data_IF_652034382628
#
_entry.id   IF_652034382628
#
_cell.length_a   1.000
_cell.length_b   1.000
_cell.length_c   1.000
_cell.angle_alpha   90.00
_cell.angle_beta   90.00
_cell.angle_gamma   90.00
#
_symmetry.space_group_name_H-M   'P 1'
#
loop_
_entity.id
_entity.type
_entity.pdbx_description
1 polymer ?
#
# COMPACT_ATOMS: atom_id res chain seq x y z
N UNK A 1 -4.24 4.74 -18.55
CA UNK A 1 -3.36 4.27 -17.79
C UNK A 1 -2.92 4.73 -16.37
N UNK A 2 -3.81 5.94 -15.91
CA UNK A 2 -3.73 6.62 -14.57
C UNK A 2 -4.33 4.95 -13.36
N UNK A 3 -6.01 5.22 -14.15
CA UNK A 3 -6.59 4.09 -13.63
C UNK A 3 -6.47 2.81 -13.39
N UNK A 4 -5.68 2.78 -14.07
CA UNK A 4 -4.63 1.06 -14.48
C UNK A 4 -3.62 1.06 -13.64
N UNK A 5 -2.87 1.62 -13.69
CA UNK A 5 -1.91 2.17 -12.11
C UNK A 5 -2.20 1.64 -11.06
N UNK A 6 -3.28 2.72 -10.70
CA UNK A 6 -4.10 2.87 -9.02
C UNK A 6 -4.74 1.56 -8.73
N UNK A 7 -5.11 0.62 -9.80
CA UNK A 7 -5.97 -0.28 -9.34
C UNK A 7 -4.82 -1.45 -9.56
N UNK A 8 -3.59 -1.10 -10.13
CA UNK A 8 -2.66 -2.12 -9.57
C UNK A 8 -2.46 -2.09 -7.94
N UNK A 9 -2.03 -0.51 -7.84
CA UNK A 9 -0.98 -0.33 -6.48
C UNK A 9 -2.55 -1.12 -5.31
N UNK A 10 -3.38 -0.57 -5.71
CA UNK A 10 -4.70 -1.35 -4.66
C UNK A 10 -4.85 -2.66 -4.69
N UNK A 11 -4.50 -3.44 -6.00
CA UNK A 11 -4.59 -4.87 -5.70
C UNK A 11 -3.37 -5.22 -5.18
N UNK A 12 -2.24 -4.58 -5.33
CA UNK A 12 -1.28 -5.10 -4.38
C UNK A 12 -1.49 -4.85 -2.78
N UNK A 13 -1.98 -3.82 -2.30
CA UNK A 13 -2.93 -3.48 -1.22
C UNK A 13 -3.62 -4.90 -0.67
N UNK A 14 -4.46 -5.72 -1.60
CA UNK A 14 -5.12 -6.70 -1.37
C UNK A 14 -4.27 -7.37 -1.13
N UNK A 15 -3.53 -7.62 -1.92
CA UNK A 15 -2.81 -9.30 -1.34
C UNK A 15 -2.01 -8.75 0.22
N UNK A 16 -1.36 -8.04 0.18
CA UNK A 16 -0.71 -7.18 1.75
C UNK A 16 -1.52 -7.52 2.72
N UNK A 17 -3.12 -7.57 2.61
CA UNK A 17 -4.24 -7.64 3.61
C UNK A 17 -4.33 -9.20 3.69
N UNK A 18 -3.97 -10.18 2.60
CA UNK A 18 -4.22 -11.48 2.84
C UNK A 18 -2.83 -12.06 3.25
N UNK A 19 -1.80 -11.42 3.45
CA UNK A 19 -0.56 -11.71 3.87
C UNK A 19 -0.83 -11.60 5.63
N UNK A 20 -1.57 -10.83 6.21
CA UNK A 20 -1.92 -10.90 7.14
C UNK A 20 -2.77 -11.73 8.15
N UNK A 21 -3.27 -13.01 7.53
CA UNK A 21 -4.20 -13.95 7.66
C UNK A 21 -3.18 -15.02 7.87
N UNK A 22 -2.37 -15.17 6.72
CA UNK A 22 -0.93 -16.09 7.26
C UNK A 22 -0.27 -15.66 7.97
N UNK A 23 0.20 -14.08 8.77
CA UNK A 23 0.50 -13.66 9.63
C UNK A 23 0.40 -14.45 11.00
N UNK A 24 -1.02 -13.92 11.25
CA UNK A 24 -1.95 -14.37 12.03
C UNK A 24 -2.30 -16.11 12.22
N UNK A 25 -2.08 -16.80 11.38
CA UNK A 25 -1.90 -18.67 11.08
C UNK A 25 -0.66 -18.71 11.74
N UNK A 26 0.79 -18.24 11.67
CA UNK A 26 1.82 -18.17 11.52
C UNK A 26 2.00 -18.55 13.28
N UNK A 27 1.07 -17.10 13.62
CA UNK A 27 1.38 -16.48 15.31
C UNK A 27 1.12 -17.61 16.07
N UNK A 28 -0.32 -18.07 15.77
CA UNK A 28 -0.88 -19.26 16.44
C UNK A 28 -0.06 -20.40 16.21
N UNK A 29 0.32 -20.72 15.23
CA UNK A 29 0.86 -22.40 15.18
C UNK A 29 2.80 -21.91 16.05
N UNK A 30 2.96 -20.81 16.32
CA UNK A 30 4.23 -20.81 17.03
C UNK A 30 3.84 -20.50 18.45
N UNK A 31 2.66 -19.88 18.68
CA UNK A 31 2.11 -19.99 20.20
C UNK A 31 2.71 -18.74 20.69
N UNK A 32 2.71 -17.19 19.71
CA UNK A 32 3.07 -16.19 20.01
C UNK A 32 2.06 -14.94 19.47
N UNK A 33 2.36 -13.84 20.12
CA UNK A 33 1.40 -12.57 19.88
C UNK A 33 1.77 -12.30 18.89
N UNK A 34 0.71 -12.13 17.62
CA UNK A 34 0.81 -11.76 16.19
C UNK A 34 1.00 -9.84 16.37
N UNK A 35 0.67 -9.14 17.67
CA UNK A 35 1.43 -8.09 17.48
C UNK A 35 2.79 -7.52 17.43
N UNK A 36 3.74 -8.90 17.47
CA UNK A 36 5.28 -8.36 17.88
C UNK A 36 5.26 -8.61 16.29
N UNK A 37 5.02 -8.75 15.32
CA UNK A 37 5.00 -8.68 13.92
C UNK A 37 4.97 -7.25 13.24
N UNK A 38 4.10 -6.74 14.21
CA UNK A 38 3.99 -4.88 13.77
C UNK A 38 4.62 -4.31 14.25
N UNK A 39 5.48 -4.36 14.88
CA UNK A 39 6.42 -3.45 15.47
C UNK A 39 8.02 -4.43 15.07
N UNK A 40 7.92 -5.30 14.34
CA UNK A 40 9.13 -6.11 13.45
C UNK A 40 9.53 -5.38 12.73
N UNK A 41 11.19 -5.38 12.44
CA UNK A 41 12.11 -4.38 11.04
C UNK A 41 12.72 -5.90 10.45
N UNK A 42 13.17 -5.19 9.51
CA UNK A 42 13.86 -6.10 8.58
C UNK A 42 15.71 -5.67 9.38
N UNK A 43 15.86 -4.42 9.25
CA UNK A 43 16.80 -3.72 10.25
C UNK A 43 16.94 -2.96 11.74
N UNK A 44 17.54 -2.65 12.62
CA UNK A 44 17.30 -1.63 13.57
C UNK A 44 17.03 -0.60 13.38
N UNK A 45 17.45 0.02 12.27
CA UNK A 45 17.36 1.27 11.46
C UNK A 45 16.39 1.44 10.75
N UNK A 46 15.89 0.77 10.38
CA UNK A 46 14.57 0.57 9.60
C UNK A 46 13.48 0.75 10.17
N UNK A 47 12.31 1.35 9.58
CA UNK A 47 10.78 1.59 9.78
C UNK A 47 10.64 0.35 9.73
N UNK A 48 9.27 -0.39 10.87
CA UNK A 48 8.63 -1.09 11.34
C UNK A 48 7.56 -1.17 10.56
N UNK A 49 7.16 -2.28 10.61
CA UNK A 49 6.06 -3.61 9.33
C UNK A 49 4.70 -2.63 9.22
N UNK A 50 4.43 -1.90 10.28
CA UNK A 50 3.18 -0.68 10.51
C UNK A 50 3.28 0.33 9.66
N UNK A 51 4.50 0.99 9.93
CA UNK A 51 5.29 1.92 9.12
C UNK A 51 4.86 1.85 7.58
N UNK A 52 5.70 0.66 7.20
CA UNK A 52 5.54 0.37 5.81
C UNK A 52 3.86 0.18 5.32
N UNK A 53 3.07 -0.19 5.86
CA UNK A 53 1.23 -0.26 5.40
C UNK A 53 1.28 0.83 5.60
N UNK A 54 1.09 1.60 6.37
CA UNK A 54 0.86 3.00 6.76
C UNK A 54 0.94 3.87 5.43
N UNK A 55 2.50 3.57 4.85
CA UNK A 55 3.12 4.46 3.77
C UNK A 55 2.60 3.70 2.68
N UNK A 56 2.65 2.72 2.57
CA UNK A 56 2.11 2.06 1.25
C UNK A 56 0.64 2.69 0.91
N UNK A 57 -0.77 2.28 1.95
CA UNK A 57 -2.08 3.12 2.25
C UNK A 57 -1.80 4.56 2.06
N UNK A 58 -0.94 5.06 2.06
CA UNK A 58 -1.14 6.89 2.12
C UNK A 58 -0.61 7.22 0.54
N UNK A 59 0.31 6.54 -0.37
CA UNK A 59 0.43 6.77 -1.56
C UNK A 59 0.08 6.13 -2.37
N UNK A 60 -1.20 5.15 -2.11
CA UNK A 60 -2.08 4.75 -2.80
C UNK A 60 -3.51 5.95 -2.86
N UNK A 61 -3.75 6.24 -1.33
CA UNK A 61 -4.54 7.15 -1.39
C UNK A 61 -4.64 8.43 -1.45
N UNK A 62 -3.61 8.85 -2.14
CA UNK A 62 -3.28 10.43 -1.70
C UNK A 62 -2.86 10.61 -3.48
N UNK A 63 -2.62 9.23 -4.44
CA UNK A 63 -2.09 9.31 -5.85
C UNK A 63 -3.75 8.94 -6.22
N UNK A 64 -4.87 8.27 -6.02
CA UNK A 64 -6.14 8.27 -6.14
C UNK A 64 -6.83 9.36 -6.19
N UNK A 65 -6.33 10.58 -5.06
CA UNK A 65 -7.27 11.59 -4.89
C UNK A 65 -6.07 12.72 -5.82
N UNK A 66 -5.46 13.19 -5.76
CA UNK A 66 -4.87 14.03 -6.53
C UNK A 66 -4.65 13.40 -7.93
N UNK A 67 -4.94 12.60 -8.26
CA UNK A 67 -4.70 12.37 -9.75
C UNK A 67 -6.40 12.09 -10.36
N UNK A 68 -6.95 12.57 -9.68
CA UNK A 68 -8.54 12.55 -9.70
C UNK A 68 -9.14 13.98 -9.51
N UNK A 69 -8.18 14.54 -9.08
CA UNK A 69 -8.31 16.13 -8.39
C UNK A 69 -9.18 16.07 -7.31
N UNK A 70 -9.12 15.27 -6.34
CA UNK A 70 -10.05 14.66 -4.99
C UNK A 70 -8.46 15.24 -3.76
N UNK A 71 -9.60 15.74 -3.01
CA UNK A 71 -8.49 15.94 -1.42
C UNK A 71 -8.19 14.45 -1.11
N UNK A 72 -6.98 14.01 -1.03
CA UNK A 72 -7.00 13.05 0.09
C UNK A 72 -7.78 12.98 1.31
N UNK A 73 -8.26 11.49 1.84
CA UNK A 73 -8.96 11.65 3.08
C UNK A 73 -8.20 11.80 4.00
N UNK A 74 -8.23 11.90 5.58
CA UNK A 74 -6.96 12.01 6.25
C UNK A 74 -7.37 10.26 6.96
N UNK A 75 -5.88 9.77 7.39
CA UNK A 75 -5.91 8.69 8.29
C UNK A 75 -5.10 8.74 9.44
N UNK A 76 -5.61 8.81 10.61
CA UNK A 76 -4.32 8.32 12.08
C UNK A 76 -3.93 7.77 11.45
N UNK A 77 -2.50 7.66 12.25
CA UNK A 77 -1.62 6.88 12.11
C UNK A 77 -0.98 6.13 13.67
N UNK A 78 -2.36 5.74 14.19
CA UNK A 78 -2.22 5.05 15.12
C UNK A 78 -2.83 3.50 15.84
N UNK A 79 -2.59 2.95 14.31
CA UNK A 79 -2.68 1.34 14.39
C UNK A 79 -1.72 0.88 15.74
N UNK A 80 -2.81 -0.26 16.14
CA UNK A 80 -1.73 -1.22 17.11
C UNK A 80 -1.59 -2.48 17.31
N UNK A 81 -2.91 -2.73 16.58
CA UNK A 81 -3.41 -3.88 16.09
C UNK A 81 -3.35 -4.43 14.71
N UNK A 82 -3.48 -5.74 14.59
CA UNK A 82 -3.34 -6.73 13.25
C UNK A 82 -4.60 -6.40 12.84
N UNK A 83 -5.93 -6.12 13.25
CA UNK A 83 -7.36 -6.00 13.05
C UNK A 83 -7.14 -4.34 12.50
N UNK A 84 -6.59 -2.88 12.93
CA UNK A 84 -6.11 -2.14 12.88
C UNK A 84 -5.80 -1.78 11.63
N UNK A 85 -4.45 -2.88 11.53
CA UNK A 85 -3.60 -2.61 10.66
C UNK A 85 -4.78 -2.67 8.74
N UNK A 86 -5.37 -4.09 8.87
CA UNK A 86 -5.94 -4.52 7.77
C UNK A 86 -7.47 -3.44 7.76
N UNK A 87 -8.26 -3.04 8.79
CA UNK A 87 -8.93 -2.10 8.56
C UNK A 87 -8.36 -0.78 8.12
N UNK A 88 -7.38 -0.61 7.95
CA UNK A 88 -6.45 0.46 7.68
C UNK A 88 -6.32 0.15 5.58
N UNK A 89 -5.92 -0.55 5.90
CA UNK A 89 -5.68 -1.28 4.18
C UNK A 89 -7.07 -1.22 3.28
N UNK A 90 -8.64 -1.78 4.10
CA UNK A 90 -9.69 -2.16 3.72
C UNK A 90 -10.11 -0.21 3.59
N UNK A 91 -9.88 0.30 4.35
CA UNK A 91 -10.22 2.09 4.24
C UNK A 91 -9.76 3.11 3.16
N UNK A 92 -8.54 2.30 2.76
CA UNK A 92 -7.84 3.13 1.29
C UNK A 92 -8.12 2.11 0.46
N UNK A 93 -8.46 1.01 0.50
CA UNK A 93 -9.16 0.08 -1.05
C UNK A 93 -10.11 0.43 -1.24
N UNK A 94 -11.12 0.77 -0.20
CA UNK A 94 -12.81 1.09 -0.73
C UNK A 94 -12.56 2.49 -1.03
N UNK A 95 -11.36 3.60 -0.92
CA UNK A 95 -11.44 4.76 -1.16
C UNK A 95 -10.80 4.87 -2.71
N UNK A 96 -9.89 4.20 -2.85
CA UNK A 96 -9.43 4.23 -4.26
C UNK A 96 -9.84 3.18 -5.33
N UNK A 97 -10.82 2.35 -4.94
CA UNK A 97 -11.86 1.60 -5.75
C UNK A 97 -13.11 2.69 -5.99
N UNK A 98 -13.52 3.73 -5.19
CA UNK A 98 -14.23 4.74 -5.22
C UNK A 98 -14.15 5.59 -6.37
N UNK A 99 -13.17 5.70 -7.11
CA UNK A 99 -12.63 6.46 -7.77
C UNK A 99 -12.98 5.82 -9.21
N UNK A 100 -13.51 6.66 -10.03
CA UNK A 100 -13.93 6.17 -11.40
C UNK A 100 -13.17 6.40 -12.62
N UNK A 101 -12.49 5.68 -13.42
CA UNK A 101 -11.75 5.40 -14.81
C UNK A 101 -11.90 7.17 -15.38
N UNK A 102 -13.58 7.73 -15.60
CA UNK A 102 -13.17 8.86 -15.75
C UNK A 102 -13.33 9.85 -14.99
N UNK A 103 -12.75 10.02 -13.89
CA UNK A 103 -12.20 10.86 -12.79
C UNK A 103 -10.80 11.28 -12.81
N UNK A 104 -9.74 9.79 -13.70
CA UNK A 104 -8.63 10.74 -13.93
C UNK A 104 -8.50 11.42 -15.58
N UNK A 105 -9.37 11.56 -15.92
CA UNK A 105 -9.52 13.01 -17.46
C UNK A 105 -8.71 13.55 -16.69
N UNK A 106 -7.84 14.45 -17.61
CA UNK A 106 -6.75 15.16 -17.28
C UNK A 106 -5.48 15.09 -16.26
N UNK A 107 -5.44 14.22 -15.45
CA UNK A 107 -4.46 13.99 -14.51
C UNK A 107 -3.12 14.19 -14.80
N UNK A 108 -2.69 14.08 -16.48
CA UNK A 108 -1.44 14.43 -16.57
C UNK A 108 -1.10 15.82 -16.51
N UNK A 109 -2.44 16.64 -17.00
CA UNK A 109 -1.88 18.45 -16.12
C UNK A 109 -1.74 18.69 -15.13
N UNK A 110 -2.77 17.90 -14.10
CA UNK A 110 -2.85 17.85 -12.59
C UNK A 110 -1.21 18.35 -12.09
N UNK A 111 -1.20 19.27 -11.30
CA UNK A 111 -0.01 19.47 -10.53
C UNK A 111 -0.22 19.34 -8.91
N UNK A 112 0.86 18.09 -8.66
CA UNK A 112 0.56 17.73 -7.03
C UNK A 112 2.31 18.55 -6.20
N UNK A 113 1.64 19.00 -5.33
CA UNK A 113 2.65 19.31 -4.06
C UNK A 113 2.95 18.63 -3.09
N UNK A 114 3.99 18.74 -2.79
CA UNK A 114 4.68 17.72 -1.51
C UNK A 114 5.01 18.72 -0.60
N UNK A 115 4.60 18.31 0.64
CA UNK A 115 5.06 18.83 1.66
C UNK A 115 5.97 19.38 2.23
N UNK A 116 6.98 18.21 2.08
CA UNK A 116 8.33 18.35 2.14
C UNK A 116 9.29 19.01 1.31
N UNK A 117 8.57 18.92 -0.24
CA UNK A 117 8.93 20.17 -1.19
C UNK A 117 8.64 21.48 -1.46
N UNK A 118 8.63 22.39 -0.43
CA UNK A 118 8.13 23.67 -0.84
C UNK A 118 8.66 24.25 -2.05
N UNK A 119 7.74 24.75 -3.00
CA UNK A 119 7.39 25.91 -4.06
C UNK A 119 7.92 25.14 -4.98
N UNK A 120 8.10 23.42 -5.16
CA UNK A 120 8.05 22.64 -6.04
C UNK A 120 7.11 21.63 -6.21
N UNK A 121 6.61 21.31 -7.42
CA UNK A 121 5.10 20.20 -7.87
C UNK A 121 5.75 19.58 -9.01
N UNK A 122 4.68 18.52 -9.02
CA UNK A 122 5.29 17.02 -9.95
C UNK A 122 4.57 17.20 -10.78
N UNK A 123 3.56 17.24 -12.10
CA UNK A 123 3.23 16.43 -12.91
C UNK A 123 2.66 15.79 -12.75
N UNK A 124 1.38 15.12 -13.24
CA UNK A 124 0.65 13.88 -12.39
C UNK A 124 1.39 12.66 -13.03
N UNK A 125 1.65 12.94 -14.37
CA UNK A 125 1.93 11.58 -15.19
C UNK A 125 4.13 11.18 -14.26
N UNK A 126 4.79 12.15 -13.35
CA UNK A 126 5.47 12.34 -12.60
C UNK A 126 5.36 12.05 -11.49
N UNK A 127 4.46 12.46 -11.31
CA UNK A 127 4.10 11.75 -9.83
C UNK A 127 4.07 10.67 -9.77
N UNK A 128 2.60 9.86 -10.64
CA UNK A 128 2.47 8.63 -10.77
C UNK A 128 3.72 7.88 -11.04
N UNK A 129 4.68 7.81 -11.62
CA UNK A 129 5.40 7.68 -12.44
C UNK A 129 7.38 7.35 -11.68
N UNK A 130 7.32 8.55 -10.93
CA UNK A 130 8.80 8.74 -9.95
C UNK A 130 8.65 8.58 -8.47
N UNK A 131 6.88 9.16 -7.85
CA UNK A 131 6.74 8.67 -6.49
C UNK A 131 5.82 7.85 -6.37
N UNK A 132 4.92 7.44 -6.99
CA UNK A 132 3.81 6.86 -6.36
C UNK A 132 4.01 5.28 -6.42
N UNK A 133 4.09 4.79 -7.63
CA UNK A 133 4.34 3.74 -8.44
C UNK A 133 6.15 2.94 -7.33
N UNK A 134 6.98 4.13 -7.34
CA UNK A 134 8.04 3.33 -6.75
C UNK A 134 7.97 3.08 -4.75
N UNK A 135 7.22 4.24 -4.27
CA UNK A 135 7.24 4.23 -3.05
C UNK A 135 5.40 3.40 -2.76
N UNK A 136 4.72 3.05 -3.60
CA UNK A 136 4.18 1.60 -3.23
C UNK A 136 4.83 0.53 -3.54
N UNK A 137 5.37 0.00 -3.84
CA UNK A 137 5.92 -1.00 -4.63
C UNK A 137 7.02 -1.20 -3.22
N UNK A 138 7.74 -0.28 -3.19
CA UNK A 138 9.03 0.11 -2.01
C UNK A 138 8.86 -0.59 -0.94
N UNK A 139 7.43 0.14 -0.02
CA UNK A 139 6.51 -0.07 1.33
C UNK A 139 6.22 -1.62 1.18
N UNK A 140 5.23 -2.03 0.16
CA UNK A 140 5.07 -3.56 0.05
C UNK A 140 6.10 -4.79 0.17
N UNK A 141 7.31 -4.25 -0.71
CA UNK A 141 8.00 -5.36 -0.44
C UNK A 141 8.85 -5.33 0.76
N UNK A 142 9.11 -4.32 1.82
CA UNK A 142 9.48 -4.35 2.96
C UNK A 142 8.72 -5.19 3.73
N UNK A 143 7.47 -4.37 4.01
CA UNK A 143 6.23 -5.32 4.55
C UNK A 143 6.55 -6.72 3.85
N UNK A 144 6.70 -7.43 2.98
CA UNK A 144 6.76 -8.66 2.41
C UNK A 144 8.13 -9.00 3.21
N UNK A 145 8.97 -8.60 3.63
CA UNK A 145 10.25 -9.00 3.57
C UNK A 145 10.53 -9.26 5.12
N UNK A 146 9.77 -8.44 5.89
CA UNK A 146 9.52 -7.96 7.23
C UNK A 146 8.88 -9.57 7.77
N UNK A 147 8.17 -10.08 7.00
CA UNK A 147 6.95 -11.21 7.42
C UNK A 147 7.36 -12.22 7.12
N UNK A 148 7.94 -11.94 6.26
CA UNK A 148 8.75 -13.48 5.71
C UNK A 148 10.42 -13.38 6.42
N UNK A 149 10.93 -12.90 6.52
CA UNK A 149 12.17 -12.59 7.66
C UNK A 149 11.62 -13.06 9.07
N UNK A 150 10.43 -12.74 9.81
CA UNK A 150 10.23 -13.12 10.88
C UNK A 150 9.32 -14.92 10.64
N UNK A 151 8.97 -15.87 9.10
CA UNK A 151 9.20 -17.10 9.27
C UNK A 151 7.66 -17.14 8.75
N UNK A 152 6.82 -16.35 8.47
CA UNK A 152 5.42 -16.44 7.85
C UNK A 152 6.18 -17.02 6.50
N UNK A 153 4.91 -18.01 6.04
CA UNK A 153 5.05 -18.76 5.06
C UNK A 153 4.01 -18.07 3.96
N UNK A 154 5.07 -17.19 3.42
CA UNK A 154 4.70 -16.52 2.14
C UNK A 154 5.60 -16.02 0.95
N UNK A 155 5.09 -16.43 -0.40
CA UNK A 155 5.87 -16.44 -1.61
C UNK A 155 5.25 -15.63 -2.53
N UNK A 156 6.43 -15.99 -3.79
CA UNK A 156 5.98 -15.08 -4.84
C UNK A 156 4.93 -14.89 -5.25
N UNK A 157 4.19 -15.97 -5.10
CA UNK A 157 2.48 -16.01 -5.68
C UNK A 157 1.46 -15.19 -4.81
N UNK A 158 1.88 -15.56 -3.46
CA UNK A 158 1.03 -14.53 -2.70
C UNK A 158 1.30 -13.06 -2.67
N UNK A 159 2.98 -12.82 -3.51
CA UNK A 159 3.01 -11.42 -3.71
C UNK A 159 2.33 -11.42 -5.03
N UNK A 160 2.71 -11.87 -5.62
CA UNK A 160 1.59 -11.33 -7.42
C UNK A 160 0.20 -11.13 -6.96
N UNK A 161 -0.13 -11.85 -6.14
CA UNK A 161 -1.98 -12.31 -6.12
C UNK A 161 -2.55 -12.84 -7.17
N UNK A 162 -4.12 -13.01 -7.19
CA UNK A 162 -4.81 -13.31 -8.77
C UNK A 162 -3.80 -12.88 -10.20
N UNK A 163 -4.17 -13.67 -10.82
CA UNK A 163 -3.83 -13.46 -12.17
C UNK A 163 -4.83 -13.70 -12.87
N UNK A 164 -5.21 -12.49 -13.55
CA UNK A 164 -6.23 -13.03 -14.88
C UNK A 164 -5.60 -14.05 -16.00
N UNK A 165 -5.94 -15.17 -16.49
CA UNK A 165 -5.27 -16.14 -17.47
C UNK A 165 -6.73 -15.80 -18.76
N UNK A 166 -6.05 -15.86 -19.66
CA UNK A 166 -7.00 -16.42 -21.11
C UNK A 166 -6.37 -16.89 -21.76
N UNK A 167 -7.76 -17.76 -21.99
CA UNK A 167 -7.17 -19.05 -23.18
C UNK A 167 -6.42 -18.67 -24.61
N UNK A 168 -5.65 -19.52 -24.79
CA UNK A 168 -4.52 -19.25 -26.09
C UNK A 168 -5.27 -19.75 -27.61
#
# INVERSE_FOLDING_TARGET
MYYQAISQCTQMLKNLESWLHKAEQHAGAKTFDVGVLITGRLAPDMKPFIYQVQSACDYVKAAAAWLSGQTPPKHEDNEQTIDEVRARIRKTVAFAESVTEAQYAGAAERKVSLSWAPGKVLGGEDYLLQMTIPNVYFHIVMAYAILRHNGVEIGKMDFLGPIHWIEA
#
